data_IF_197096231984
#
_entry.id   IF_197096231984
#
_cell.length_a   1.000
_cell.length_b   1.000
_cell.length_c   1.000
_cell.angle_alpha   90.00
_cell.angle_beta   90.00
_cell.angle_gamma   90.00
#
_symmetry.space_group_name_H-M   'P 1'
#
loop_
_entity.id
_entity.type
_entity.pdbx_description
1 polymer ?
#
# COMPACT_ATOMS: atom_id res chain seq x y z
N UNK A 1 34.58 -47.73 -17.23
CA UNK A 1 34.41 -47.07 -16.32
C UNK A 1 33.65 -45.53 -16.01
N UNK A 2 32.53 -45.50 -15.74
CA UNK A 2 31.50 -44.51 -15.91
C UNK A 2 32.49 -43.44 -14.62
N UNK A 3 32.64 -42.26 -15.60
CA UNK A 3 33.49 -40.62 -15.19
C UNK A 3 32.33 -40.38 -13.66
N UNK A 4 33.08 -40.43 -12.36
CA UNK A 4 32.82 -39.81 -11.50
C UNK A 4 32.34 -38.44 -11.62
N UNK A 5 30.60 -38.09 -11.22
CA UNK A 5 30.19 -36.31 -12.37
C UNK A 5 30.75 -35.79 -10.65
N UNK A 6 31.34 -34.57 -10.75
CA UNK A 6 31.80 -33.68 -9.98
C UNK A 6 30.69 -33.43 -8.89
N UNK A 7 31.16 -33.32 -8.29
CA UNK A 7 30.20 -32.35 -6.91
C UNK A 7 29.78 -30.98 -7.20
N UNK A 8 28.13 -31.43 -7.82
CA UNK A 8 27.31 -30.31 -7.76
C UNK A 8 27.82 -28.96 -6.09
N UNK A 9 28.19 -27.81 -6.97
CA UNK A 9 28.56 -26.62 -5.72
C UNK A 9 27.34 -26.42 -5.07
N UNK A 10 27.18 -26.98 -3.37
CA UNK A 10 25.70 -26.45 -2.65
C UNK A 10 24.85 -25.25 -2.89
N UNK A 11 25.83 -24.24 -3.21
CA UNK A 11 24.78 -23.22 -3.77
C UNK A 11 23.89 -23.23 -4.75
N UNK A 12 24.44 -24.04 -5.94
CA UNK A 12 23.42 -24.76 -7.13
C UNK A 12 21.86 -25.84 -6.34
N UNK A 13 22.74 -26.58 -5.56
CA UNK A 13 21.34 -27.24 -4.89
C UNK A 13 20.49 -26.93 -4.20
N UNK A 14 21.08 -25.34 -3.72
CA UNK A 14 19.55 -24.43 -2.56
C UNK A 14 19.02 -23.87 -3.27
N UNK A 15 19.25 -23.69 -5.31
CA UNK A 15 18.52 -22.99 -6.10
C UNK A 15 18.12 -23.72 -6.58
N UNK A 16 18.02 -25.24 -6.71
CA UNK A 16 16.56 -26.24 -7.48
C UNK A 16 15.81 -26.58 -6.73
N UNK A 17 15.98 -26.28 -5.24
CA UNK A 17 14.79 -26.80 -4.14
C UNK A 17 13.61 -26.12 -4.15
N UNK A 18 14.13 -24.75 -4.45
CA UNK A 18 13.13 -23.72 -4.14
C UNK A 18 13.15 -22.50 -5.08
N UNK A 19 12.53 -22.64 -5.96
CA UNK A 19 12.49 -22.15 -7.37
C UNK A 19 11.53 -20.90 -6.91
N UNK A 20 10.86 -20.79 -5.95
CA UNK A 20 10.23 -19.92 -5.47
C UNK A 20 10.12 -18.97 -4.34
N UNK A 21 11.65 -18.86 -4.45
CA UNK A 21 12.11 -17.98 -3.03
C UNK A 21 12.87 -17.18 -3.75
N UNK A 22 12.86 -16.94 -5.25
CA UNK A 22 13.58 -16.20 -6.40
C UNK A 22 13.65 -15.07 -5.54
N UNK A 23 14.83 -14.86 -4.48
CA UNK A 23 15.45 -13.76 -4.18
C UNK A 23 14.89 -12.03 -3.87
N UNK A 24 14.22 -12.36 -3.03
CA UNK A 24 12.84 -11.36 -2.48
C UNK A 24 14.59 -10.84 -1.30
N UNK A 25 15.35 -8.88 -1.68
CA UNK A 25 16.33 -8.99 -0.85
C UNK A 25 15.60 -8.63 0.29
N UNK A 26 15.95 -9.20 1.72
CA UNK A 26 14.96 -8.35 2.81
C UNK A 26 15.03 -6.95 2.94
N UNK A 27 15.50 -6.53 2.19
CA UNK A 27 16.03 -4.72 2.35
C UNK A 27 14.19 -3.92 1.09
N UNK A 28 14.46 -4.69 0.26
CA UNK A 28 13.20 -4.37 -1.00
C UNK A 28 12.06 -4.93 -0.44
N UNK A 29 11.62 -5.97 0.76
CA UNK A 29 10.27 -6.06 1.47
C UNK A 29 10.05 -4.92 2.78
N UNK A 30 10.89 -4.88 3.15
CA UNK A 30 10.86 -3.98 4.23
C UNK A 30 10.72 -2.59 4.06
N UNK A 31 11.51 -1.99 2.39
CA UNK A 31 11.21 -0.83 1.87
C UNK A 31 9.40 -0.68 1.33
N UNK A 32 9.04 -2.03 0.75
CA UNK A 32 7.82 -2.00 0.67
C UNK A 32 6.73 -1.96 1.66
N UNK A 33 6.87 -2.60 2.52
CA UNK A 33 6.19 -2.31 3.89
C UNK A 33 6.30 -1.08 4.39
N UNK A 34 7.34 -0.71 4.79
CA UNK A 34 7.19 0.91 4.98
C UNK A 34 6.79 1.66 4.04
N UNK A 35 7.23 1.64 3.08
CA UNK A 35 6.65 2.86 1.73
C UNK A 35 4.63 2.38 1.88
N UNK A 36 4.18 1.38 2.03
CA UNK A 36 2.79 1.29 2.39
C UNK A 36 2.25 1.54 3.12
N UNK A 37 3.01 1.37 4.44
CA UNK A 37 2.15 2.13 5.69
C UNK A 37 2.62 3.49 5.47
N UNK A 38 3.42 4.06 4.88
CA UNK A 38 3.38 6.01 4.84
C UNK A 38 2.59 6.22 4.30
N UNK A 39 2.53 5.44 3.00
CA UNK A 39 1.06 6.10 2.29
C UNK A 39 -0.09 5.88 2.88
N UNK A 40 -0.14 5.01 3.61
CA UNK A 40 -1.76 4.67 4.15
C UNK A 40 -2.26 5.54 4.74
N UNK A 41 -0.89 5.40 6.23
CA UNK A 41 -1.00 6.68 6.77
C UNK A 41 -1.32 8.21 6.75
N UNK A 42 -0.23 8.56 5.34
CA UNK A 42 -0.29 9.64 4.89
C UNK A 42 -2.06 10.14 4.31
N UNK A 43 -2.99 8.96 3.77
CA UNK A 43 -3.45 9.29 3.15
C UNK A 43 -5.01 9.95 4.00
N UNK A 44 -5.18 8.94 5.19
CA UNK A 44 -6.02 9.01 6.13
C UNK A 44 -5.46 10.50 7.10
N UNK A 45 -4.50 11.05 7.51
CA UNK A 45 -3.74 12.16 7.66
C UNK A 45 -4.56 13.23 6.66
N UNK A 46 -4.61 13.32 6.11
CA UNK A 46 -4.78 14.08 4.65
C UNK A 46 -6.07 14.88 4.55
N UNK A 47 -6.76 13.76 5.69
CA UNK A 47 -8.50 14.41 5.79
C UNK A 47 -8.14 15.00 7.23
N UNK A 48 -7.68 15.65 8.08
CA UNK A 48 -7.23 15.54 9.58
C UNK A 48 -7.91 17.92 9.12
N UNK A 49 -6.85 18.35 8.24
CA UNK A 49 -7.18 19.82 8.40
C UNK A 49 -8.90 19.76 7.90
N UNK A 50 -9.93 18.92 7.10
CA UNK A 50 -10.76 18.77 6.70
C UNK A 50 -11.67 19.01 7.95
N UNK A 51 -11.57 17.44 8.73
CA UNK A 51 -11.85 17.37 10.40
C UNK A 51 -11.72 18.26 10.97
N UNK A 52 -10.89 19.70 11.06
CA UNK A 52 -10.68 20.68 12.08
C UNK A 52 -11.89 21.71 11.07
N UNK A 53 -11.38 22.02 9.84
CA UNK A 53 -12.50 22.85 9.26
C UNK A 53 -13.94 22.50 9.39
N UNK A 54 -14.36 21.46 9.18
CA UNK A 54 -15.96 20.92 9.31
C UNK A 54 -16.32 21.23 11.13
N UNK A 55 -15.46 20.89 11.89
CA UNK A 55 -15.81 21.40 13.09
C UNK A 55 -15.72 22.95 13.59
N UNK A 56 -15.19 23.73 12.67
CA UNK A 56 -15.47 25.24 12.60
C UNK A 56 -17.05 25.77 12.24
N UNK A 57 -17.25 25.39 10.86
CA UNK A 57 -18.07 25.51 10.59
C UNK A 57 -19.60 25.09 11.11
N UNK A 58 -19.22 24.01 12.30
CA UNK A 58 -20.65 23.34 12.86
C UNK A 58 -21.18 22.75 12.02
N UNK A 59 -20.34 21.99 11.25
CA UNK A 59 -20.74 20.87 10.21
C UNK A 59 -21.68 19.71 10.93
N UNK A 60 -22.87 19.08 9.99
CA UNK A 60 -23.43 18.13 10.61
C UNK A 60 -22.24 16.32 11.04
N UNK A 61 -22.64 15.52 12.47
CA UNK A 61 -22.19 14.93 12.57
C UNK A 61 -21.62 13.60 11.58
N UNK A 62 -22.60 13.55 10.58
CA UNK A 62 -22.31 12.43 9.57
C UNK A 62 -21.39 12.67 8.64
N UNK A 63 -20.41 13.91 8.90
CA UNK A 63 -19.03 14.09 8.14
C UNK A 63 -17.90 13.08 9.25
N UNK A 64 -17.83 13.11 10.45
CA UNK A 64 -16.89 12.24 11.04
C UNK A 64 -17.20 10.53 10.60
N UNK A 65 -18.23 9.75 10.50
CA UNK A 65 -19.07 8.62 10.10
C UNK A 65 -18.20 8.51 8.36
N UNK A 66 -18.89 9.75 7.70
CA UNK A 66 -18.10 9.39 6.13
C UNK A 66 -16.48 9.36 6.18
N UNK A 67 -16.04 10.02 7.26
CA UNK A 67 -14.49 10.04 7.10
C UNK A 67 -13.62 8.97 7.78
N UNK A 68 -14.10 8.06 8.71
CA UNK A 68 -14.32 6.86 9.24
C UNK A 68 -14.61 5.61 8.26
N UNK A 69 -15.79 5.75 7.69
CA UNK A 69 -15.57 4.57 6.43
C UNK A 69 -14.89 5.04 5.33
N UNK A 70 -14.26 6.11 4.58
CA UNK A 70 -13.58 6.24 3.50
C UNK A 70 -12.39 6.14 4.05
N UNK A 71 -11.78 6.19 4.89
CA UNK A 71 -10.59 6.05 5.71
C UNK A 71 -10.00 4.63 5.79
N UNK A 72 -11.34 3.74 6.36
CA UNK A 72 -11.54 2.64 6.22
C UNK A 72 -11.09 2.01 5.11
N UNK A 73 -12.34 1.89 4.02
CA UNK A 73 -12.05 1.67 2.58
C UNK A 73 -10.92 1.90 2.06
N UNK A 74 -9.91 2.90 2.31
CA UNK A 74 -8.31 3.39 1.87
C UNK A 74 -7.29 2.23 2.33
N UNK A 75 -7.49 2.03 4.03
CA UNK A 75 -6.85 1.42 4.37
C UNK A 75 -7.09 -0.19 4.34
N UNK A 76 -8.05 -0.54 3.78
CA UNK A 76 -8.46 -2.14 3.45
C UNK A 76 -8.13 -2.25 2.20
N UNK A 77 -8.30 -1.33 0.80
CA UNK A 77 -7.75 -1.04 -0.28
C UNK A 77 -6.36 -1.12 -0.31
N UNK A 78 -5.80 -0.91 0.45
CA UNK A 78 -3.98 -0.70 0.43
C UNK A 78 -3.68 -2.08 1.06
N UNK A 79 -4.28 -2.34 1.93
CA UNK A 79 -3.73 -4.27 2.35
C UNK A 79 -3.70 -5.21 1.29
N UNK A 80 -4.70 -5.10 0.62
CA UNK A 80 -4.98 -5.58 -0.48
C UNK A 80 -4.06 -5.47 -1.65
N UNK A 81 -3.89 -4.32 -2.25
CA UNK A 81 -2.89 -4.16 -2.43
C UNK A 81 -1.68 -4.47 -2.57
N UNK A 82 -0.82 -4.29 -0.85
CA UNK A 82 -0.20 -5.19 -0.68
C UNK A 82 -0.09 -6.41 -1.00
N UNK A 83 -0.63 -7.05 -0.87
CA UNK A 83 -0.78 -8.66 -0.71
C UNK A 83 -1.04 -9.21 -2.24
N UNK A 84 -1.65 -8.70 -3.18
CA UNK A 84 -1.53 -8.54 -4.26
C UNK A 84 -0.15 -8.74 -5.26
N UNK A 85 -0.45 -9.86 -5.75
CA UNK A 85 0.83 -10.99 -5.97
C UNK A 85 1.56 -10.33 -7.40
N UNK A 86 1.84 -8.92 -7.11
CA UNK A 86 2.60 -7.93 -8.26
C UNK A 86 3.81 -7.75 -7.57
N UNK A 87 5.14 -8.46 -8.52
CA UNK A 87 6.46 -7.70 -7.67
C UNK A 87 7.33 -7.91 -9.21
N UNK A 88 7.52 -6.43 -9.14
CA UNK A 88 8.84 -6.13 -10.00
C UNK A 88 8.86 -4.96 -10.28
N UNK A 89 7.83 -3.46 -10.09
CA UNK A 89 7.88 -2.21 -9.40
C UNK A 89 7.20 -1.31 -8.69
N UNK A 90 7.06 -2.29 -7.66
CA UNK A 90 6.83 -1.66 -6.04
C UNK A 90 6.67 -0.49 -5.96
N UNK A 91 7.57 0.51 -6.44
CA UNK A 91 7.73 2.20 -6.14
C UNK A 91 6.24 2.30 -7.38
N UNK A 92 6.25 1.74 -8.33
CA UNK A 92 5.28 2.55 -9.17
C UNK A 92 3.94 2.31 -8.82
N UNK A 93 3.48 0.87 -7.82
CA UNK A 93 2.64 0.44 -6.91
C UNK A 93 2.01 1.59 -6.45
N UNK A 94 3.21 2.45 -5.71
CA UNK A 94 3.25 3.02 -4.40
C UNK A 94 2.78 4.54 -4.77
N UNK A 95 3.39 4.75 -5.90
CA UNK A 95 2.89 6.26 -6.74
C UNK A 95 1.36 5.89 -7.24
N UNK A 96 0.87 4.74 -7.99
CA UNK A 96 -0.58 4.83 -8.26
C UNK A 96 -1.15 5.00 -7.29
N UNK A 97 -0.94 4.15 -6.28
CA UNK A 97 -1.77 4.00 -5.16
C UNK A 97 -1.86 5.14 -3.88
N UNK A 98 -0.57 6.11 -4.29
CA UNK A 98 -0.91 7.63 -3.90
C UNK A 98 -1.87 8.71 -4.39
N UNK A 99 -1.84 8.35 -5.95
CA UNK A 99 -2.64 9.13 -6.93
C UNK A 99 -3.93 8.80 -6.52
N UNK A 100 -4.08 7.27 -6.63
CA UNK A 100 -5.54 7.00 -6.27
C UNK A 100 -6.33 7.39 -4.91
N UNK A 101 -5.38 7.43 -4.00
CA UNK A 101 -6.09 8.27 -2.55
C UNK A 101 -6.14 9.91 -2.47
N UNK A 102 -4.95 10.18 -3.74
CA UNK A 102 -5.35 11.72 -3.85
C UNK A 102 -6.68 12.14 -4.26
N UNK A 103 -6.97 11.10 -5.39
CA UNK A 103 -8.02 11.06 -5.84
C UNK A 103 -9.67 10.81 -5.54
N UNK A 104 -9.53 9.94 -4.69
CA UNK A 104 -10.37 9.71 -3.87
C UNK A 104 -10.53 10.80 -2.63
N UNK A 105 -9.23 11.07 -1.91
CA UNK A 105 -9.54 12.52 -1.26
C UNK A 105 -9.98 13.81 -1.92
N UNK A 106 -9.82 13.71 -3.03
CA UNK A 106 -10.27 15.27 -3.66
C UNK A 106 -11.93 15.03 -4.07
N UNK A 107 -12.18 14.02 -4.54
CA UNK A 107 -13.22 13.64 -4.75
C UNK A 107 -14.24 13.81 -3.36
N UNK A 108 -13.98 13.40 -2.61
CA UNK A 108 -14.32 13.83 -1.12
C UNK A 108 -14.54 15.36 -0.80
N UNK A 109 -13.68 15.94 -1.22
CA UNK A 109 -13.39 17.60 -1.15
C UNK A 109 -14.32 17.78 -1.79
N UNK A 110 -14.60 17.47 -3.28
CA UNK A 110 -15.96 18.30 -4.34
C UNK A 110 -17.27 17.88 -3.43
N UNK A 111 -17.61 16.45 -2.80
CA UNK A 111 -19.12 16.47 -2.26
C UNK A 111 -18.98 16.94 -1.27
N UNK A 112 -18.45 17.06 -0.33
CA UNK A 112 -18.32 17.79 0.59
C UNK A 112 -19.04 19.40 0.35
N UNK A 113 -17.85 19.97 -0.41
CA UNK A 113 -18.33 21.34 -0.72
C UNK A 113 -19.80 21.46 -1.26
N UNK A 114 -20.25 20.56 -2.64
CA UNK A 114 -21.52 20.33 -3.06
C UNK A 114 -22.84 20.40 -1.68
N UNK A 115 -21.97 19.39 -0.36
CA UNK A 115 -23.13 19.15 0.49
C UNK A 115 -23.28 20.30 1.71
N UNK A 116 -22.52 21.49 1.48
CA UNK A 116 -22.30 22.51 2.37
C UNK A 116 -23.61 23.44 1.82
#
# INVERSE_FOLDING_TARGET
>A
MPAAMPPIPLNEVKSMTYPRFRKYNSIDDLRRLIGYLIVSFLAVFLYVPFLWLASIWGMNSQIYLRWVLASGLILVFNVAFYFWRYPEQWLKNLILLAAVNVFLVVLEYVWIIQGL
#
